data_IF_792678537283
#
_entry.id   IF_792678537283
#
_cell.length_a   1.000
_cell.length_b   1.000
_cell.length_c   1.000
_cell.angle_alpha   90.00
_cell.angle_beta   90.00
_cell.angle_gamma   90.00
#
_symmetry.space_group_name_H-M   'P 1'
#
loop_
_entity.id
_entity.type
_entity.pdbx_description
1 polymer ?
#
# COMPACT_ATOMS: atom_id res chain seq x y z
N UNK A 1 -29.29 -5.35 -4.14
CA UNK A 1 -28.59 -4.33 -3.28
C UNK A 1 -26.96 -3.66 -3.48
N UNK A 2 -27.07 -2.64 -3.69
CA UNK A 2 -26.12 -2.02 -4.40
C UNK A 2 -24.65 -1.77 -3.52
N UNK A 3 -23.38 -2.25 -4.08
CA UNK A 3 -22.64 -2.06 -3.67
C UNK A 3 -22.30 -1.25 -3.16
N UNK A 4 -22.01 -0.81 -1.67
CA UNK A 4 -21.31 0.77 -1.38
C UNK A 4 -20.06 1.24 -1.94
N UNK A 5 -20.08 1.82 -3.19
CA UNK A 5 -19.19 2.77 -3.53
C UNK A 5 -18.20 2.44 -3.14
N UNK A 6 -16.85 1.69 -3.34
CA UNK A 6 -15.78 2.02 -2.55
C UNK A 6 -14.86 3.37 -2.74
N UNK A 7 -15.56 4.34 -3.55
CA UNK A 7 -14.86 5.76 -3.85
C UNK A 7 -14.00 5.61 -5.00
N UNK A 8 -13.49 6.41 -5.37
CA UNK A 8 -12.53 6.60 -5.98
C UNK A 8 -11.25 6.50 -6.14
N UNK A 9 -10.62 6.93 -5.33
CA UNK A 9 -9.37 7.45 -4.70
C UNK A 9 -8.86 6.73 -3.52
N UNK A 10 -8.04 5.50 -3.83
CA UNK A 10 -8.11 4.57 -2.88
C UNK A 10 -6.45 4.54 -2.50
N UNK A 11 -6.25 4.61 -0.93
CA UNK A 11 -5.14 4.50 -0.40
C UNK A 11 -5.19 2.89 0.35
N UNK A 12 -4.22 2.38 -0.17
CA UNK A 12 -3.84 1.01 0.68
C UNK A 12 -2.56 1.04 1.17
N UNK A 13 -2.60 1.00 2.62
CA UNK A 13 -1.52 0.70 3.71
C UNK A 13 -1.33 -0.12 4.23
N UNK A 14 -0.38 -0.49 4.70
CA UNK A 14 0.06 -1.55 5.30
C UNK A 14 1.56 -2.19 5.40
N UNK A 15 1.83 -2.42 6.52
CA UNK A 15 3.24 -3.31 6.59
C UNK A 15 3.82 -4.10 4.99
N UNK A 16 5.28 -4.10 4.76
CA UNK A 16 6.07 -4.65 3.96
C UNK A 16 5.95 -6.41 4.13
N UNK A 17 5.07 -6.99 3.10
CA UNK A 17 5.08 -8.46 2.51
C UNK A 17 3.40 -8.73 3.49
N UNK A 18 2.76 -7.66 3.37
CA UNK A 18 1.19 -7.95 3.91
C UNK A 18 0.29 -7.71 2.76
N UNK A 19 0.54 -7.86 1.32
CA UNK A 19 0.10 -7.70 0.13
C UNK A 19 -0.76 -7.01 -0.52
N UNK A 20 -0.33 -5.72 0.17
CA UNK A 20 -0.51 -4.41 -0.53
C UNK A 20 -0.78 -4.42 -2.15
N UNK A 21 0.46 -4.82 -2.72
CA UNK A 21 0.10 -4.91 -4.03
C UNK A 21 -0.69 -5.53 -4.79
N UNK A 22 -0.77 -7.06 -4.60
CA UNK A 22 -1.25 -7.59 -4.73
C UNK A 22 -3.22 -8.02 -4.67
N UNK A 23 -3.85 -6.94 -3.18
CA UNK A 23 -4.18 -6.10 -3.06
C UNK A 23 -5.40 -5.47 -4.27
N UNK A 24 -4.32 -4.61 -4.53
CA UNK A 24 -4.18 -3.03 -4.91
C UNK A 24 -4.62 -3.43 -6.36
N UNK A 25 -3.93 -4.59 -7.00
CA UNK A 25 -4.37 -4.77 -8.57
C UNK A 25 -5.52 -5.98 -8.33
N UNK A 26 -5.96 -6.69 -7.66
CA UNK A 26 -7.37 -7.40 -7.68
C UNK A 26 -8.61 -6.36 -7.45
N UNK A 27 -8.95 -5.44 -6.39
CA UNK A 27 -8.97 -4.46 -6.37
C UNK A 27 -9.76 -3.83 -7.88
N UNK A 28 -7.96 -3.51 -8.50
CA UNK A 28 -8.58 -2.70 -10.07
C UNK A 28 -9.02 -3.39 -10.82
N UNK A 29 -8.96 -4.66 -10.84
CA UNK A 29 -9.92 -5.89 -11.54
C UNK A 29 -10.81 -5.62 -11.34
N UNK A 30 -11.50 -5.25 -10.30
CA UNK A 30 -12.95 -5.06 -9.71
C UNK A 30 -13.81 -3.72 -10.30
N UNK A 31 -13.08 -2.97 -9.86
CA UNK A 31 -13.88 -1.53 -9.64
C UNK A 31 -13.24 -0.68 -11.33
N UNK A 32 -12.42 -1.55 -12.17
CA UNK A 32 -11.38 -0.31 -13.26
C UNK A 32 -10.66 1.31 -12.72
N UNK A 33 -10.16 1.39 -11.68
CA UNK A 33 -9.40 2.43 -11.37
C UNK A 33 -8.26 1.63 -12.08
N UNK A 34 -7.63 2.96 -12.09
CA UNK A 34 -5.81 2.99 -12.23
C UNK A 34 -5.37 2.59 -11.12
N UNK A 35 -4.13 2.18 -11.12
CA UNK A 35 -2.79 1.73 -9.88
C UNK A 35 -2.17 2.19 -9.96
N UNK A 36 -1.53 2.76 -9.28
CA UNK A 36 -0.20 3.03 -8.91
C UNK A 36 0.75 2.41 -7.50
N UNK A 37 1.77 1.85 -7.91
CA UNK A 37 2.71 1.11 -6.93
C UNK A 37 3.26 2.20 -6.90
N UNK A 38 3.69 3.05 -5.35
CA UNK A 38 4.98 4.13 -5.15
C UNK A 38 6.48 3.23 -5.48
N UNK A 39 6.29 1.80 -5.38
CA UNK A 39 8.00 1.35 -5.26
C UNK A 39 8.40 1.64 -6.89
N UNK A 40 7.20 1.56 -8.02
CA UNK A 40 7.85 1.51 -9.43
C UNK A 40 8.25 2.95 -9.50
N UNK A 41 7.26 4.12 -8.89
CA UNK A 41 7.87 5.66 -9.25
C UNK A 41 9.12 5.86 -8.24
N UNK A 42 9.25 5.07 -7.25
CA UNK A 42 10.43 5.11 -6.31
C UNK A 42 11.53 4.75 -7.05
N UNK A 43 11.55 3.50 -7.22
CA UNK A 43 12.80 2.42 -7.54
C UNK A 43 12.99 2.57 -9.56
N UNK A 44 14.27 2.69 -9.43
CA UNK A 44 14.67 2.17 -11.63
C UNK A 44 15.11 0.79 -11.31
N UNK A 45 15.23 0.08 -12.64
CA UNK A 45 15.09 -0.96 -13.00
C UNK A 45 17.03 -1.79 -12.46
N UNK A 46 17.70 -0.50 -12.45
CA UNK A 46 19.12 -1.01 -11.55
C UNK A 46 19.66 -0.80 -10.26
N UNK A 47 18.16 -1.05 -9.62
CA UNK A 47 18.02 -0.77 -8.19
C UNK A 47 18.61 0.24 -7.41
N UNK A 48 18.42 1.51 -8.51
CA UNK A 48 18.99 2.97 -8.29
C UNK A 48 17.78 3.46 -7.61
N UNK A 49 17.47 4.61 -7.05
CA UNK A 49 16.09 5.40 -7.41
C UNK A 49 15.99 6.75 -7.21
N UNK A 50 15.08 7.63 -7.33
CA UNK A 50 15.19 8.70 -8.01
C UNK A 50 15.21 9.41 -6.83
N UNK A 51 15.14 10.85 -6.85
CA UNK A 51 15.36 11.85 -5.90
C UNK A 51 14.25 12.18 -4.81
N UNK A 52 14.43 12.34 -3.63
CA UNK A 52 13.45 12.75 -2.86
C UNK A 52 12.33 13.81 -3.20
N UNK A 53 12.71 14.81 -4.26
CA UNK A 53 12.08 15.93 -4.57
C UNK A 53 11.51 15.42 -5.30
N UNK A 54 11.50 14.40 -6.56
CA UNK A 54 11.28 14.36 -7.67
C UNK A 54 10.51 13.17 -7.16
N UNK A 55 10.58 12.35 -6.19
CA UNK A 55 9.59 11.43 -5.79
C UNK A 55 8.28 12.37 -5.40
N UNK A 56 8.48 13.21 -4.60
CA UNK A 56 7.63 14.12 -3.93
C UNK A 56 6.55 14.61 -4.72
N UNK A 57 7.43 15.76 -5.98
CA UNK A 57 6.29 16.24 -7.28
C UNK A 57 5.82 15.25 -7.96
N UNK A 58 6.10 13.98 -8.71
CA UNK A 58 5.54 13.05 -9.02
C UNK A 58 4.24 12.44 -8.03
N UNK A 59 4.48 12.16 -6.67
CA UNK A 59 3.51 12.38 -6.13
C UNK A 59 2.24 13.17 -5.74
N UNK A 60 2.84 14.42 -5.71
CA UNK A 60 2.08 15.55 -5.99
C UNK A 60 1.19 15.59 -7.07
N UNK A 61 1.55 15.28 -8.11
CA UNK A 61 1.13 15.36 -9.59
C UNK A 61 -0.05 14.35 -9.51
N UNK A 62 -0.09 12.87 -9.05
CA UNK A 62 -0.33 11.66 -9.49
C UNK A 62 -1.97 12.17 -8.08
N UNK A 63 -1.96 12.69 -7.03
CA UNK A 63 -2.85 12.95 -6.15
C UNK A 63 -3.61 13.60 -6.66
N UNK A 64 -3.22 14.63 -7.41
CA UNK A 64 -4.50 15.95 -8.15
C UNK A 64 -5.87 14.66 -8.93
N UNK A 65 -5.07 13.66 -9.32
CA UNK A 65 -5.90 13.09 -10.16
C UNK A 65 -7.61 12.55 -9.54
N UNK A 66 -8.66 12.30 -10.23
CA UNK A 66 -9.51 11.61 -9.68
C UNK A 66 -9.84 10.81 -9.41
N UNK A 67 -9.30 9.73 -9.73
CA UNK A 67 -9.36 8.09 -10.02
C UNK A 67 -7.71 7.66 -9.56
N UNK A 68 -8.07 6.56 -8.75
CA UNK A 68 -6.79 5.69 -8.58
C UNK A 68 -6.53 5.01 -7.57
N UNK A 69 -5.67 4.34 -7.73
CA UNK A 69 -5.75 3.18 -6.36
C UNK A 69 -3.99 3.23 -6.09
N UNK A 70 -3.66 3.50 -5.28
CA UNK A 70 -2.29 3.96 -4.71
C UNK A 70 -1.65 2.61 -3.35
N UNK A 71 -1.33 2.26 -3.47
CA UNK A 71 -0.02 1.49 -2.90
C UNK A 71 1.26 2.00 -2.24
N UNK A 72 1.97 1.81 -1.07
CA UNK A 72 2.96 1.44 -0.89
C UNK A 72 3.23 2.10 0.23
N UNK A 73 4.44 2.16 1.25
CA UNK A 73 4.46 2.23 2.72
C UNK A 73 4.69 3.91 3.20
N UNK A 74 6.05 4.71 2.65
CA UNK A 74 7.05 5.80 2.61
C UNK A 74 5.51 6.59 3.54
N UNK A 75 6.02 6.32 5.15
CA UNK A 75 5.60 6.86 6.14
C UNK A 75 5.73 8.51 5.96
N UNK A 76 6.57 8.87 5.60
CA UNK A 76 6.79 10.28 5.10
C UNK A 76 5.65 11.00 4.78
N UNK A 77 5.11 10.05 3.46
CA UNK A 77 4.06 10.61 2.87
C UNK A 77 2.54 9.93 3.40
N UNK A 78 2.41 9.65 4.53
CA UNK A 78 1.18 9.03 4.95
C UNK A 78 0.19 10.22 4.81
N UNK A 79 0.45 11.57 5.49
CA UNK A 79 -0.69 12.41 5.92
C UNK A 79 -1.29 13.25 4.31
N UNK A 80 -0.09 13.12 4.02
CA UNK A 80 -0.45 14.14 2.22
C UNK A 80 -1.65 13.01 1.60
N UNK A 81 -1.16 11.45 1.52
CA UNK A 81 -1.87 10.63 0.59
C UNK A 81 -3.34 10.00 1.41
N UNK A 82 -3.51 10.42 2.30
CA UNK A 82 -4.74 10.19 3.25
C UNK A 82 -5.23 11.22 3.12
N UNK A 83 -5.38 12.64 3.09
CA UNK A 83 -5.90 13.76 2.48
C UNK A 83 -6.65 13.58 1.33
N UNK A 84 -5.75 13.34 0.73
CA UNK A 84 -5.95 13.01 -0.71
C UNK A 84 -7.18 12.03 -1.53
N UNK A 85 -6.99 10.91 -0.36
CA UNK A 85 -8.00 9.78 -0.20
C UNK A 85 -9.35 9.85 -0.03
N UNK A 86 -10.23 9.60 -1.05
CA UNK A 86 -11.91 9.33 -0.11
C UNK A 86 -11.84 7.47 0.36
N UNK A 87 -11.24 6.87 0.65
CA UNK A 87 -11.12 5.61 0.64
C UNK A 87 -9.52 4.87 1.42
N UNK A 88 -9.00 4.40 2.42
CA UNK A 88 -8.14 3.96 3.12
C UNK A 88 -8.12 2.41 3.60
N UNK A 89 -7.72 1.77 2.97
CA UNK A 89 -7.43 0.19 3.15
C UNK A 89 -6.41 0.49 3.83
N UNK A 90 -6.66 -0.54 5.41
CA UNK A 90 -5.43 -0.78 5.98
C UNK A 90 -5.30 -2.68 5.89
N UNK A 91 -4.20 -2.74 6.02
CA UNK A 91 -3.65 -4.35 5.61
C UNK A 91 -2.97 -4.25 7.36
N UNK A 92 -3.51 -5.00 7.91
CA UNK A 92 -3.18 -4.21 9.80
C UNK A 92 -3.22 -6.04 10.11
N UNK A 93 -2.23 -6.49 9.27
CA UNK A 93 -1.69 -7.89 9.91
C UNK A 93 -0.27 -8.23 10.83
N UNK A 94 -0.50 -9.69 11.56
CA UNK A 94 0.62 -9.81 12.37
C UNK A 94 2.03 -9.31 11.40
N UNK A 95 3.14 -9.62 12.60
CA UNK A 95 4.57 -9.52 12.39
C UNK A 95 4.83 -10.88 11.28
N UNK A 96 4.25 -12.25 11.77
CA UNK A 96 4.88 -13.38 11.37
C UNK A 96 4.05 -13.81 9.79
N UNK A 97 2.83 -12.87 9.30
CA UNK A 97 2.46 -12.94 8.29
C UNK A 97 2.78 -12.04 7.03
N UNK A 98 3.78 -10.89 7.47
CA UNK A 98 4.17 -10.01 6.44
C UNK A 98 5.99 -10.09 6.57
N UNK A 99 6.16 -10.77 7.82
CA UNK A 99 7.47 -11.73 7.93
C UNK A 99 7.61 -12.80 6.33
N UNK A 100 6.55 -14.02 6.44
CA UNK A 100 6.25 -15.06 5.61
C UNK A 100 6.14 -14.09 4.01
N UNK A 101 5.13 -13.00 3.89
CA UNK A 101 4.88 -12.64 2.95
C UNK A 101 5.88 -11.50 2.09
N UNK A 102 7.14 -11.31 2.73
CA UNK A 102 8.69 -10.70 2.14
C UNK A 102 9.39 -11.70 2.03
N UNK A 103 9.64 -13.20 2.60
CA UNK A 103 10.24 -14.17 2.09
C UNK A 103 9.81 -15.04 0.79
N UNK A 104 8.80 -14.71 0.86
CA UNK A 104 7.99 -15.93 -0.86
C UNK A 104 8.29 -14.85 -1.77
N UNK A 105 8.66 -13.80 -1.54
CA UNK A 105 8.41 -12.67 -3.29
C UNK A 105 9.91 -12.90 -3.29
N UNK A 106 11.12 -13.59 -2.78
CA UNK A 106 12.77 -13.44 -2.98
C UNK A 106 12.05 -13.95 -4.02
N UNK A 107 13.41 -13.97 -5.17
CA UNK A 107 13.33 -14.44 -6.54
C UNK A 107 12.38 -14.39 -7.59
N UNK A 108 10.90 -13.76 -7.08
CA UNK A 108 9.82 -13.31 -8.13
C UNK A 108 10.02 -12.14 -8.72
N UNK A 109 9.38 -12.26 -10.15
CA UNK A 109 8.97 -10.94 -10.71
C UNK A 109 7.82 -10.43 -10.25
N UNK A 110 8.03 -9.13 -9.91
CA UNK A 110 6.64 -8.56 -9.75
C UNK A 110 6.56 -7.32 -10.53
N UNK A 111 4.74 -6.97 -10.58
CA UNK A 111 4.94 -5.72 -11.20
C UNK A 111 4.70 -4.49 -10.32
N UNK A 112 4.64 -4.51 -9.46
CA UNK A 112 5.14 -3.72 -8.44
C UNK A 112 6.42 -2.78 -8.44
N UNK A 113 7.44 -4.10 -8.62
CA UNK A 113 8.49 -3.47 -8.58
C UNK A 113 9.90 -3.72 -10.09
N UNK A 114 10.55 -2.44 -10.12
CA UNK A 114 11.07 -2.68 -11.45
C UNK A 114 12.33 -3.29 -11.47
N UNK A 115 12.87 -4.19 -10.29
CA UNK A 115 13.81 -4.94 -10.38
C UNK A 115 13.50 -5.99 -9.39
N UNK A 116 14.40 -7.47 -9.74
CA UNK A 116 13.98 -8.69 -8.81
C UNK A 116 15.05 -8.72 -7.50
N UNK A 117 14.15 -8.73 -6.28
CA UNK A 117 14.76 -9.36 -4.99
C UNK A 117 15.05 -10.31 -4.97
N UNK A 118 16.78 -10.97 -5.17
CA UNK A 118 17.38 -12.07 -5.38
C UNK A 118 17.82 -12.51 -3.50
N UNK A 119 18.04 -11.50 -2.71
CA UNK A 119 18.21 -11.93 -1.27
C UNK A 119 17.13 -11.26 -0.64
N UNK A 120 16.96 -11.82 0.77
CA UNK A 120 15.61 -11.41 1.83
C UNK A 120 17.25 -10.12 2.51
N UNK A 121 16.63 -8.52 2.21
CA UNK A 121 17.39 -7.34 2.63
C UNK A 121 17.14 -6.71 4.18
N UNK A 122 18.30 -7.09 5.22
CA UNK A 122 17.94 -6.65 6.20
C UNK A 122 17.63 -5.74 6.82
N UNK A 123 17.61 -4.71 6.15
CA UNK A 123 16.44 -3.43 6.16
C UNK A 123 15.07 -3.21 5.95
N UNK A 124 14.86 -3.99 5.06
CA UNK A 124 13.35 -4.52 4.81
C UNK A 124 12.94 -5.52 6.08
N UNK A 125 13.41 -6.66 6.85
CA UNK A 125 13.46 -7.60 7.62
C UNK A 125 13.45 -6.70 8.80
N UNK A 126 14.02 -5.51 9.22
CA UNK A 126 14.08 -4.47 10.32
C UNK A 126 12.84 -3.69 10.35
N UNK A 127 12.17 -3.52 9.13
CA UNK A 127 11.06 -2.72 8.63
C UNK A 127 9.96 -3.36 9.02
N UNK A 128 10.04 -4.95 9.26
CA UNK A 128 8.66 -5.43 9.00
C UNK A 128 8.76 -5.64 10.89
N UNK A 129 9.96 -5.91 11.31
CA UNK A 129 10.12 -6.39 12.71
C UNK A 129 9.69 -5.42 13.80
N UNK A 130 9.89 -3.99 13.17
CA UNK A 130 9.57 -2.54 13.78
C UNK A 130 8.18 -1.72 13.10
N UNK A 131 7.70 -2.39 12.51
CA UNK A 131 6.45 -2.03 11.99
C UNK A 131 5.37 -1.66 13.28
N UNK A 132 4.95 -2.08 13.98
CA UNK A 132 3.67 -2.24 15.01
C UNK A 132 4.39 -1.19 16.07
N UNK A 133 5.33 -0.77 16.42
CA UNK A 133 5.94 -0.13 17.05
C UNK A 133 6.27 1.71 16.44
N UNK A 134 6.73 1.14 15.26
CA UNK A 134 7.30 2.53 14.30
C UNK A 134 5.85 3.27 12.93
N UNK A 135 5.51 2.39 12.30
CA UNK A 135 4.40 2.56 11.49
C UNK A 135 2.99 2.71 11.91
N UNK A 136 2.84 1.12 12.32
CA UNK A 136 1.39 1.00 12.31
C UNK A 136 0.76 2.16 13.21
N UNK A 137 0.92 2.95 14.89
CA UNK A 137 0.32 3.77 15.70
C UNK A 137 0.21 5.17 14.80
N UNK A 138 1.28 5.21 13.76
CA UNK A 138 0.73 6.55 12.78
C UNK A 138 -0.26 6.15 11.85
N UNK A 139 -0.69 5.66 10.89
CA UNK A 139 -1.88 5.17 10.14
C UNK A 139 -3.14 5.49 11.12
N UNK A 140 -2.94 4.32 12.73
CA UNK A 140 -4.34 4.18 13.20
C UNK A 140 -4.71 5.64 13.65
N UNK A 141 -3.40 6.85 14.12
CA UNK A 141 -3.52 7.79 14.82
C UNK A 141 -4.49 8.85 13.56
N UNK A 142 -3.48 8.38 12.15
CA UNK A 142 -4.05 9.27 11.22
C UNK A 142 -5.74 9.13 10.89
N UNK A 143 -5.95 8.12 10.47
CA UNK A 143 -7.67 7.62 10.31
C UNK A 143 -8.39 8.30 12.20
N UNK A 144 -8.17 8.19 12.90
CA UNK A 144 -8.63 8.61 13.64
C UNK A 144 -9.07 10.29 13.30
N UNK A 145 -8.05 11.04 12.85
CA UNK A 145 -7.41 12.10 12.82
C UNK A 145 -8.61 12.83 11.41
N UNK A 146 -8.99 11.66 10.79
CA UNK A 146 -9.96 12.14 9.37
C UNK A 146 -10.69 10.59 9.80
N UNK A 147 -11.87 11.27 10.73
CA UNK A 147 -12.99 10.09 10.84
C UNK A 147 -13.77 10.28 9.46
N UNK A 148 -14.11 11.37 8.57
CA UNK A 148 -14.55 11.58 7.41
C UNK A 148 -14.49 10.56 5.92
N UNK A 149 -12.84 10.22 6.34
CA UNK A 149 -12.72 9.49 5.30
C UNK A 149 -13.08 7.47 5.88
N UNK A 150 -13.46 7.02 4.92
CA UNK A 150 -13.99 5.69 4.36
C UNK A 150 -12.77 4.95 4.85
N UNK A 151 -12.65 4.18 6.15
CA UNK A 151 -11.48 3.44 6.66
C UNK A 151 -12.27 1.77 6.37
N UNK A 152 -11.08 1.01 6.09
CA UNK A 152 -11.55 -0.71 5.43
C UNK A 152 -10.07 -1.01 6.31
N UNK A 153 -10.57 -1.52 7.54
CA UNK A 153 -9.34 -2.33 8.33
C UNK A 153 -9.53 -3.81 8.25
N UNK A 154 -8.50 -4.91 7.62
CA UNK A 154 -8.55 -5.93 7.56
C UNK A 154 -7.54 -6.47 8.21
N UNK A 155 -7.55 -7.32 9.72
CA UNK A 155 -6.80 -7.87 10.24
C UNK A 155 -6.18 -9.21 9.88
N UNK A 156 -6.87 -10.28 8.92
CA UNK A 156 -6.19 -11.10 8.28
C UNK A 156 -6.27 -11.32 6.67
N UNK A 157 -5.65 -12.42 6.02
CA UNK A 157 -5.86 -12.25 4.27
C UNK A 157 -7.20 -12.56 4.06
N UNK A 158 -7.14 -13.54 4.84
CA UNK A 158 -9.14 -14.60 4.83
C UNK A 158 -9.90 -12.93 4.33
N UNK A 159 -10.06 -12.01 5.72
CA UNK A 159 -10.89 -11.24 5.76
C UNK A 159 -11.33 -10.13 4.50
N UNK A 160 -9.91 -9.71 4.14
CA UNK A 160 -9.27 -9.11 2.96
C UNK A 160 -10.20 -9.70 1.54
N UNK A 161 -9.79 -10.84 1.09
CA UNK A 161 -10.31 -11.58 0.62
C UNK A 161 -11.71 -12.27 0.55
N UNK A 162 -12.21 -12.15 1.61
CA UNK A 162 -13.62 -12.49 1.46
C UNK A 162 -14.65 -10.76 1.57
N UNK A 163 -13.71 -9.71 2.16
CA UNK A 163 -14.28 -8.42 1.38
C UNK A 163 -14.20 -7.81 0.05
N UNK A 164 -13.23 -8.28 -0.98
CA UNK A 164 -13.12 -8.66 -1.69
C UNK A 164 -13.88 -9.56 -3.04
N UNK A 165 -14.11 -10.53 -2.43
CA UNK A 165 -15.12 -11.44 -3.41
C UNK A 165 -16.85 -10.97 -3.62
N UNK A 166 -16.86 -9.67 -2.65
CA UNK A 166 -18.47 -9.19 -2.52
C UNK A 166 -18.43 -8.40 -3.26
N UNK A 167 -17.60 -7.41 -4.01
CA UNK A 167 -16.90 -6.88 -4.97
C UNK A 167 -17.69 -6.98 -6.53
#
# INVERSE_FOLDING_TARGET
MQNPSIGHRILILGCPGSGKSTFARALAARTGLPVVHLDNLWWRADGTHISREDFDRALGELLQGERWILDGDYSRTYEVRLRAADTVVFLDYPEDVCMDGIRRRIGEERPDMPWKESTLDPELVAQVQNYARDNRPQVLSLLQSYPEKRALIFTSRAQAAAWLSRL
#
